data_IF_195112367359
#
_entry.id   IF_195112367359
#
_cell.length_a   1.000
_cell.length_b   1.000
_cell.length_c   1.000
_cell.angle_alpha   90.00
_cell.angle_beta   90.00
_cell.angle_gamma   90.00
#
_symmetry.space_group_name_H-M   'P 1'
#
loop_
_entity.id
_entity.type
_entity.pdbx_description
1 polymer ?
#
# COMPACT_ATOMS: atom_id res chain seq x y z
N UNK A 1 -28.21 46.60 11.30
CA UNK A 1 -26.82 45.79 10.85
C UNK A 1 -25.86 46.24 11.57
N UNK A 2 -25.52 45.39 12.86
CA UNK A 2 -24.76 46.31 13.44
C UNK A 2 -23.40 45.17 13.26
N UNK A 3 -22.50 45.66 12.89
CA UNK A 3 -21.15 45.14 13.58
C UNK A 3 -20.78 43.91 14.31
N UNK A 4 -21.27 42.94 14.82
CA UNK A 4 -21.47 41.58 15.32
C UNK A 4 -20.31 40.38 14.68
N UNK A 5 -19.48 41.17 13.90
CA UNK A 5 -18.18 40.15 13.11
C UNK A 5 -16.99 40.37 14.39
N UNK A 6 -16.80 41.56 15.60
CA UNK A 6 -15.92 41.78 16.00
C UNK A 6 -15.86 41.25 17.75
N UNK A 7 -16.56 39.98 17.96
CA UNK A 7 -16.05 39.41 18.95
C UNK A 7 -14.78 39.25 18.79
N UNK A 8 -13.99 40.07 19.26
CA UNK A 8 -12.40 40.40 18.90
C UNK A 8 -11.78 39.14 19.36
N UNK A 9 -11.32 38.39 18.21
CA UNK A 9 -10.33 37.04 18.80
C UNK A 9 -8.78 37.39 19.88
N UNK A 10 -8.74 38.94 20.25
CA UNK A 10 -8.05 39.60 20.95
C UNK A 10 -8.48 39.03 22.47
N UNK A 11 -9.72 39.16 22.65
CA UNK A 11 -10.68 39.04 24.01
C UNK A 11 -10.46 37.45 24.20
N UNK A 12 -10.89 36.42 23.22
CA UNK A 12 -9.97 35.18 23.55
C UNK A 12 -9.13 34.83 23.92
N UNK A 13 -8.13 35.66 22.92
CA UNK A 13 -6.58 35.61 23.04
C UNK A 13 -6.08 35.57 25.17
N UNK A 14 -6.35 36.87 25.26
CA UNK A 14 -6.68 36.88 27.04
C UNK A 14 -7.49 35.79 27.96
N UNK A 15 -8.53 35.74 27.63
CA UNK A 15 -9.09 34.44 28.04
C UNK A 15 -8.65 32.77 28.51
N UNK A 16 -7.81 32.92 27.11
CA UNK A 16 -7.17 31.62 26.91
C UNK A 16 -5.72 31.36 27.22
N UNK A 17 -4.95 32.53 27.47
CA UNK A 17 -3.47 33.12 27.56
C UNK A 17 -2.97 31.86 28.31
N UNK A 18 -3.62 31.75 29.59
CA UNK A 18 -3.22 30.85 30.69
C UNK A 18 -2.98 29.19 29.53
N UNK A 19 -3.59 28.79 28.94
CA UNK A 19 -3.66 27.54 28.76
C UNK A 19 -2.67 27.56 27.34
N UNK A 20 -2.78 28.91 26.52
CA UNK A 20 -1.48 29.05 24.97
C UNK A 20 -0.60 29.06 25.36
N UNK A 21 -0.14 29.83 26.49
CA UNK A 21 1.36 30.04 26.76
C UNK A 21 1.47 28.91 28.57
N UNK A 22 1.34 27.93 28.41
CA UNK A 22 1.25 27.04 29.26
C UNK A 22 3.03 26.73 29.05
N UNK A 23 3.84 26.12 30.54
CA UNK A 23 5.30 25.93 30.39
C UNK A 23 5.81 24.81 29.73
N UNK A 24 4.90 24.03 29.84
CA UNK A 24 4.75 22.41 29.68
C UNK A 24 4.21 22.34 28.27
N UNK A 25 3.72 23.09 27.52
CA UNK A 25 3.49 22.89 26.01
C UNK A 25 4.31 23.62 24.98
N UNK A 26 4.59 23.15 23.75
CA UNK A 26 5.20 24.12 22.87
C UNK A 26 4.40 25.27 22.61
N UNK A 27 5.26 26.19 22.95
CA UNK A 27 4.20 27.40 22.46
C UNK A 27 4.03 27.85 21.25
N UNK A 28 2.63 28.30 20.64
CA UNK A 28 2.53 28.31 19.26
C UNK A 28 2.69 30.21 19.21
N UNK A 29 3.33 29.78 18.30
CA UNK A 29 4.52 30.94 17.36
C UNK A 29 3.09 32.47 16.35
N UNK A 30 2.88 31.29 15.84
CA UNK A 30 2.18 31.64 14.77
C UNK A 30 0.80 32.33 14.93
N UNK A 31 0.36 33.64 14.56
CA UNK A 31 -0.43 34.10 14.98
C UNK A 31 -1.98 33.79 14.72
N UNK A 32 -1.97 32.99 13.06
CA UNK A 32 -3.02 32.59 12.61
C UNK A 32 -3.36 31.50 13.61
N UNK A 33 -2.78 30.30 14.26
CA UNK A 33 -3.11 29.62 14.70
C UNK A 33 -3.48 29.70 15.96
N UNK A 34 -2.58 30.93 16.14
CA UNK A 34 -2.78 31.24 17.80
C UNK A 34 -4.32 31.74 17.74
N UNK A 35 -5.10 31.87 17.09
CA UNK A 35 -6.30 32.66 17.44
C UNK A 35 -7.09 31.45 16.58
N UNK A 36 -7.11 30.65 15.54
CA UNK A 36 -8.11 29.13 15.11
C UNK A 36 -8.20 28.28 16.76
N UNK A 37 -7.05 28.25 17.27
CA UNK A 37 -6.73 27.24 18.67
C UNK A 37 -7.81 28.19 19.52
N UNK A 38 -7.89 29.13 19.90
CA UNK A 38 -8.27 30.14 20.97
C UNK A 38 -10.12 29.73 20.79
N UNK A 39 -10.33 29.80 19.32
CA UNK A 39 -11.67 29.57 18.81
C UNK A 39 -12.54 27.74 19.30
N UNK A 40 -11.57 27.25 19.04
CA UNK A 40 -11.67 25.97 19.48
C UNK A 40 -11.58 25.48 20.31
N UNK A 41 -10.90 25.82 21.66
CA UNK A 41 -11.02 25.89 23.28
C UNK A 41 -12.32 26.61 23.68
N UNK A 42 -12.52 27.77 23.09
CA UNK A 42 -13.90 28.23 23.32
C UNK A 42 -15.11 27.09 22.74
N UNK A 43 -15.03 26.48 22.03
CA UNK A 43 -16.29 25.72 21.11
C UNK A 43 -16.25 24.36 22.11
N UNK A 44 -14.86 23.86 22.94
CA UNK A 44 -14.45 22.68 23.17
C UNK A 44 -15.09 23.28 24.49
N UNK A 45 -14.95 24.06 25.36
CA UNK A 45 -15.25 24.96 26.63
C UNK A 45 -16.63 24.47 26.74
N UNK A 46 -17.62 25.16 25.69
CA UNK A 46 -18.92 25.10 26.22
C UNK A 46 -19.44 23.37 25.47
N UNK A 47 -18.90 23.03 24.92
CA UNK A 47 -19.29 21.34 24.70
C UNK A 47 -19.19 20.30 25.70
N UNK A 48 -17.85 20.97 26.65
CA UNK A 48 -17.39 19.88 27.52
C UNK A 48 -17.89 20.35 28.99
N UNK A 49 -18.88 21.20 28.68
CA UNK A 49 -19.79 21.50 29.71
C UNK A 49 -20.60 20.21 30.04
N UNK A 50 -20.34 19.07 30.65
CA UNK A 50 -21.05 17.77 30.67
C UNK A 50 -22.25 18.32 31.60
N UNK A 51 -23.80 18.50 30.98
CA UNK A 51 -24.47 18.04 31.56
C UNK A 51 -24.77 17.12 33.01
N UNK A 52 -24.89 17.54 33.96
CA UNK A 52 -24.84 16.39 35.36
C UNK A 52 -25.82 15.43 35.05
N UNK A 53 -24.96 14.13 34.84
CA UNK A 53 -25.74 13.50 34.87
C UNK A 53 -27.04 13.43 35.54
N UNK A 54 -28.52 13.62 34.54
CA UNK A 54 -29.39 13.28 35.41
C UNK A 54 -30.10 12.54 35.87
N UNK A 55 -30.34 12.20 37.01
CA UNK A 55 -30.83 11.15 37.85
C UNK A 55 -32.17 11.63 38.07
N UNK A 56 -32.78 10.57 37.11
CA UNK A 56 -34.41 10.71 37.14
C UNK A 56 -34.75 9.89 38.01
N UNK A 57 -34.74 10.04 39.08
CA UNK A 57 -35.72 9.66 40.45
C UNK A 57 -36.76 10.46 40.39
N UNK A 58 -38.47 10.04 40.67
CA UNK A 58 -39.30 10.73 41.37
C UNK A 58 -38.92 11.37 42.34
N UNK A 59 -40.01 12.45 43.19
CA UNK A 59 -39.40 12.88 44.67
C UNK A 59 -39.08 11.66 45.59
N UNK A 60 -38.67 11.95 46.21
CA UNK A 60 -38.34 10.74 47.64
C UNK A 60 -37.46 10.49 47.76
N UNK A 61 -36.63 9.87 46.64
CA UNK A 61 -35.32 8.76 46.63
C UNK A 61 -33.93 9.66 46.71
N UNK A 62 -33.45 9.31 47.40
CA UNK A 62 -31.73 9.86 47.65
C UNK A 62 -30.89 8.85 46.42
N UNK A 63 -30.34 10.09 46.27
CA UNK A 63 -29.86 9.84 44.40
C UNK A 63 -28.58 8.74 45.05
N UNK A 64 -28.09 7.60 44.79
CA UNK A 64 -26.57 7.33 44.24
C UNK A 64 -25.80 7.59 43.49
N UNK A 65 -24.65 8.29 44.14
CA UNK A 65 -23.91 8.48 43.61
C UNK A 65 -22.77 7.04 42.87
N UNK A 66 -22.81 7.45 41.44
CA UNK A 66 -22.23 6.45 40.38
C UNK A 66 -20.91 6.45 40.91
N UNK A 67 -20.39 5.48 41.52
CA UNK A 67 -18.98 5.26 41.54
C UNK A 67 -18.68 5.03 40.11
N UNK A 68 -17.50 6.02 39.98
CA UNK A 68 -16.88 5.89 38.13
C UNK A 68 -15.28 5.09 38.29
N UNK A 69 -16.03 4.18 37.54
CA UNK A 69 -15.56 2.91 36.93
C UNK A 69 -14.71 3.63 35.78
N UNK A 70 -13.23 3.67 35.62
CA UNK A 70 -12.53 3.86 34.58
C UNK A 70 -12.88 3.29 33.21
N UNK A 71 -12.82 4.07 31.94
CA UNK A 71 -13.09 3.94 30.78
C UNK A 71 -11.45 2.86 30.21
N UNK A 72 -11.82 1.95 29.64
CA UNK A 72 -10.46 1.12 29.12
C UNK A 72 -10.51 1.43 27.75
N UNK A 73 -9.04 2.22 27.14
CA UNK A 73 -9.55 2.83 25.88
C UNK A 73 -8.85 1.42 24.92
N UNK A 74 -9.20 1.29 24.12
CA UNK A 74 -8.51 0.23 22.88
C UNK A 74 -7.28 0.67 22.39
N UNK A 75 -6.63 -0.18 22.14
CA UNK A 75 -5.26 0.06 21.57
C UNK A 75 -5.10 0.41 20.05
N UNK A 76 -4.75 1.27 19.21
CA UNK A 76 -5.01 0.91 18.23
C UNK A 76 -3.39 -0.04 17.36
N UNK A 77 -4.12 -0.81 16.36
CA UNK A 77 -2.99 -1.94 15.28
C UNK A 77 -1.85 -1.58 14.63
N UNK A 78 -1.00 -2.39 14.81
CA UNK A 78 -0.07 -2.11 14.06
C UNK A 78 -0.52 -2.58 12.52
N UNK A 79 0.55 -1.73 11.65
CA UNK A 79 0.26 -1.85 9.94
C UNK A 79 2.06 -2.28 9.81
N UNK A 80 1.51 -3.27 8.64
CA UNK A 80 2.46 -3.99 8.08
C UNK A 80 2.71 -3.09 6.49
N UNK A 81 1.83 -2.23 5.80
CA UNK A 81 1.54 -2.27 5.02
C UNK A 81 2.80 -1.66 3.56
N UNK A 82 3.50 -0.92 4.26
CA UNK A 82 4.93 -0.78 3.02
C UNK A 82 5.76 -1.69 3.23
N UNK A 83 6.06 -2.65 3.86
CA UNK A 83 6.84 -3.77 3.83
C UNK A 83 7.15 -4.77 3.24
N UNK A 84 5.72 -5.26 2.77
CA UNK A 84 5.45 -5.94 2.26
C UNK A 84 5.39 -5.89 0.99
N UNK A 85 5.21 -4.21 0.05
CA UNK A 85 4.68 -3.97 -1.59
C UNK A 85 5.48 -2.66 -1.57
N UNK A 86 6.07 -2.47 -2.76
CA UNK A 86 6.26 -1.64 -3.38
C UNK A 86 5.76 -0.34 -3.30
N UNK A 87 6.18 0.65 -3.82
CA UNK A 87 4.96 2.15 -3.82
C UNK A 87 5.74 2.63 -4.59
N UNK A 88 5.66 2.82 -6.09
CA UNK A 88 5.68 4.24 -6.95
C UNK A 88 4.62 5.43 -6.55
N UNK A 89 5.38 6.19 -5.70
CA UNK A 89 4.82 7.68 -5.66
C UNK A 89 4.27 8.36 -7.35
N UNK A 90 3.20 8.76 -7.24
CA UNK A 90 2.27 9.22 -8.62
C UNK A 90 1.95 10.62 -8.47
N UNK A 91 2.75 11.23 -9.46
CA UNK A 91 2.29 13.17 -9.89
C UNK A 91 1.29 13.04 -10.32
N UNK A 92 0.22 12.35 -11.21
CA UNK A 92 -0.78 12.57 -11.39
C UNK A 92 -1.77 11.50 -11.89
N UNK A 93 -2.75 11.56 -11.58
CA UNK A 93 -4.52 10.96 -11.45
C UNK A 93 -4.15 9.41 -12.10
N UNK A 94 -2.91 8.95 -12.79
CA UNK A 94 -2.98 7.99 -13.44
C UNK A 94 -1.76 7.51 -14.21
N UNK A 95 -1.30 6.11 -13.85
CA UNK A 95 -0.37 5.86 -14.03
C UNK A 95 0.03 5.20 -15.05
N UNK A 96 0.82 4.67 -16.12
CA UNK A 96 1.28 3.65 -17.19
C UNK A 96 1.81 2.75 -16.81
N UNK A 97 2.20 1.67 -16.87
CA UNK A 97 3.25 0.70 -16.83
C UNK A 97 3.07 -0.16 -18.20
N UNK A 98 4.22 -0.42 -18.42
CA UNK A 98 4.88 -0.87 -19.79
C UNK A 98 5.91 -2.13 -19.56
N UNK A 99 5.67 -3.23 -20.21
CA UNK A 99 6.59 -4.18 -20.02
C UNK A 99 6.81 -4.75 -21.59
N UNK A 100 7.90 -5.04 -21.41
CA UNK A 100 8.45 -5.40 -23.03
C UNK A 100 8.43 -7.46 -22.70
N UNK A 101 7.77 -7.86 -23.48
CA UNK A 101 7.74 -9.64 -23.93
C UNK A 101 8.68 -9.67 -24.93
N UNK A 102 9.66 -10.88 -24.85
CA UNK A 102 10.43 -10.87 -25.66
C UNK A 102 9.86 -12.49 -26.52
N UNK A 103 9.24 -12.81 -27.60
CA UNK A 103 9.08 -14.07 -28.23
C UNK A 103 9.57 -14.65 -29.84
N UNK A 104 9.58 -15.57 -30.00
CA UNK A 104 10.48 -16.22 -30.79
C UNK A 104 9.77 -15.67 -32.23
N UNK A 105 8.80 -16.46 -33.15
CA UNK A 105 8.48 -16.38 -34.24
C UNK A 105 6.87 -15.09 -34.65
N UNK A 106 6.21 -14.56 -33.39
CA UNK A 106 4.99 -14.19 -33.88
C UNK A 106 5.21 -13.28 -32.45
N UNK A 107 3.97 -12.47 -32.71
CA UNK A 107 3.60 -11.53 -31.58
C UNK A 107 2.95 -12.65 -30.29
N UNK A 108 2.11 -13.25 -31.13
CA UNK A 108 1.16 -14.31 -30.01
C UNK A 108 2.15 -15.84 -29.74
N UNK A 109 3.00 -15.84 -29.99
CA UNK A 109 3.81 -17.28 -29.66
C UNK A 109 4.69 -17.45 -28.38
N UNK A 110 5.05 -18.57 -28.53
CA UNK A 110 5.73 -18.49 -27.02
C UNK A 110 6.76 -17.51 -26.27
N UNK A 111 6.92 -17.37 -25.34
CA UNK A 111 8.08 -16.36 -24.95
C UNK A 111 9.17 -16.82 -24.75
N UNK A 112 10.56 -15.88 -24.71
CA UNK A 112 11.96 -16.71 -25.23
C UNK A 112 12.38 -16.50 -23.38
N UNK A 113 11.94 -15.72 -22.80
CA UNK A 113 12.37 -15.51 -21.18
C UNK A 113 11.36 -16.08 -20.21
N UNK A 114 10.47 -17.00 -20.47
CA UNK A 114 9.32 -17.34 -19.84
C UNK A 114 10.08 -18.34 -18.71
N UNK A 115 8.76 -19.01 -18.02
CA UNK A 115 9.53 -19.74 -16.55
C UNK A 115 9.49 -21.39 -17.60
N UNK A 116 9.78 -21.59 -18.55
CA UNK A 116 9.95 -22.53 -19.49
C UNK A 116 11.38 -22.73 -19.41
N UNK A 117 12.09 -23.29 -19.80
CA UNK A 117 13.42 -23.82 -20.58
C UNK A 117 13.65 -23.18 -22.09
N UNK A 118 14.42 -22.78 -21.97
CA UNK A 118 14.81 -21.71 -23.59
C UNK A 118 14.85 -22.80 -24.56
N UNK A 119 14.03 -22.61 -25.85
CA UNK A 119 14.53 -23.36 -27.23
C UNK A 119 15.65 -23.37 -27.90
N UNK A 120 16.51 -24.46 -27.60
CA UNK A 120 17.87 -24.33 -27.78
C UNK A 120 17.58 -24.87 -29.27
N UNK A 121 16.73 -25.47 -30.20
CA UNK A 121 16.65 -25.74 -31.90
C UNK A 121 16.02 -24.31 -32.49
N UNK A 122 15.57 -23.44 -31.56
CA UNK A 122 15.07 -22.29 -32.75
C UNK A 122 16.54 -21.33 -33.58
N UNK A 123 17.66 -21.34 -32.84
CA UNK A 123 18.34 -20.95 -33.61
C UNK A 123 19.53 -22.23 -34.25
N UNK A 124 19.20 -23.63 -34.39
CA UNK A 124 19.73 -24.47 -34.59
C UNK A 124 20.12 -25.00 -35.73
N UNK A 125 20.65 -26.38 -36.02
CA UNK A 125 20.86 -26.75 -37.14
C UNK A 125 19.56 -26.63 -38.62
N UNK A 126 17.94 -26.34 -38.60
CA UNK A 126 16.91 -26.14 -38.93
C UNK A 126 15.91 -25.60 -38.06
N UNK A 127 15.79 -24.18 -38.80
CA UNK A 127 15.21 -23.52 -38.30
C UNK A 127 13.72 -23.66 -37.05
N UNK A 128 13.63 -22.92 -36.69
CA UNK A 128 12.19 -23.10 -35.51
C UNK A 128 11.57 -24.41 -35.63
N UNK A 129 11.52 -25.85 -35.39
CA UNK A 129 10.90 -26.41 -34.85
C UNK A 129 11.31 -27.95 -35.97
N UNK A 130 12.23 -27.36 -36.88
CA UNK A 130 12.57 -28.75 -37.56
C UNK A 130 13.27 -30.28 -36.84
N UNK A 131 12.83 -31.07 -36.71
CA UNK A 131 14.00 -32.42 -35.93
C UNK A 131 14.75 -32.96 -37.33
N UNK A 132 16.18 -33.00 -36.78
CA UNK A 132 16.65 -33.33 -37.68
C UNK A 132 16.78 -34.79 -37.20
N UNK A 133 16.90 -35.89 -38.22
CA UNK A 133 16.76 -37.73 -37.56
C UNK A 133 18.43 -37.61 -36.64
N UNK A 134 17.81 -38.00 -35.50
CA UNK A 134 19.14 -38.10 -34.33
C UNK A 134 18.93 -36.61 -33.85
N UNK A 135 18.70 -35.49 -34.42
CA UNK A 135 18.56 -34.24 -33.56
C UNK A 135 17.10 -34.58 -32.60
N UNK A 136 17.73 -33.91 -31.57
CA UNK A 136 16.31 -33.77 -30.08
C UNK A 136 15.44 -32.72 -30.41
N UNK A 137 14.22 -33.04 -30.05
CA UNK A 137 13.23 -32.19 -30.06
C UNK A 137 13.36 -30.28 -29.40
N UNK A 138 12.45 -29.99 -29.34
CA UNK A 138 12.44 -28.68 -28.73
C UNK A 138 12.38 -28.98 -27.25
N UNK A 139 13.57 -28.82 -26.26
CA UNK A 139 13.72 -29.03 -24.77
C UNK A 139 12.48 -29.22 -24.40
N UNK A 140 12.16 -30.64 -23.89
CA UNK A 140 11.13 -30.93 -23.02
C UNK A 140 11.37 -30.87 -21.44
N UNK A 141 11.22 -29.88 -20.54
CA UNK A 141 11.19 -30.10 -19.26
C UNK A 141 10.92 -31.31 -18.44
N UNK A 142 12.03 -32.15 -18.12
CA UNK A 142 11.78 -33.52 -17.38
C UNK A 142 10.70 -33.36 -16.16
N UNK A 143 10.92 -31.90 -15.97
CA UNK A 143 9.90 -31.85 -13.89
C UNK A 143 8.63 -31.61 -14.60
N UNK A 144 8.46 -31.79 -15.89
CA UNK A 144 6.52 -32.12 -15.47
C UNK A 144 6.57 -33.51 -15.79
N UNK A 145 7.77 -34.67 -15.84
CA UNK A 145 7.17 -36.12 -15.40
C UNK A 145 7.23 -36.18 -14.10
N UNK A 146 6.38 -36.73 -13.48
CA UNK A 146 6.37 -36.85 -11.78
C UNK A 146 7.02 -37.76 -11.73
N UNK A 147 7.54 -38.54 -12.34
CA UNK A 147 8.40 -39.85 -11.94
C UNK A 147 9.70 -39.21 -12.28
N UNK A 148 10.10 -39.81 -10.20
CA UNK A 148 11.77 -39.54 -9.75
C UNK A 148 12.84 -40.10 -10.58
N UNK A 149 12.37 -41.20 -11.10
CA UNK A 149 13.74 -42.32 -12.13
C UNK A 149 13.40 -42.12 -13.40
N UNK A 150 12.77 -41.12 -14.03
CA UNK A 150 12.64 -40.82 -15.34
C UNK A 150 13.83 -39.90 -15.30
N UNK A 151 14.98 -40.28 -15.82
CA UNK A 151 16.01 -39.68 -16.49
C UNK A 151 15.54 -39.02 -17.60
N UNK A 152 15.05 -38.00 -17.62
CA UNK A 152 14.57 -37.31 -18.85
C UNK A 152 15.81 -36.74 -19.44
N UNK A 153 16.21 -37.04 -20.02
CA UNK A 153 17.90 -36.14 -20.71
C UNK A 153 17.22 -34.99 -20.95
N UNK A 154 17.31 -33.61 -20.75
CA UNK A 154 17.16 -32.52 -21.65
C UNK A 154 17.83 -32.90 -23.34
N UNK A 155 16.64 -32.56 -24.09
CA UNK A 155 17.00 -32.74 -25.50
C UNK A 155 17.63 -31.31 -25.55
N UNK A 156 18.50 -30.66 -26.27
CA UNK A 156 19.31 -29.77 -27.02
C UNK A 156 19.36 -29.78 -28.57
N UNK A 157 19.03 -28.79 -29.26
CA UNK A 157 19.22 -28.59 -30.32
C UNK A 157 20.62 -28.66 -30.81
N UNK A 158 20.74 -29.19 -32.09
CA UNK A 158 22.49 -29.60 -32.70
C UNK A 158 22.71 -28.19 -33.31
N UNK A 159 24.00 -28.04 -33.61
CA UNK A 159 24.33 -26.91 -34.95
C UNK A 159 24.39 -27.90 -35.99
N UNK A 160 23.91 -26.61 -37.12
CA UNK A 160 24.56 -26.99 -38.51
C UNK A 160 25.29 -28.08 -38.88
N UNK A 161 25.37 -29.11 -39.71
CA UNK A 161 26.40 -29.71 -40.44
C UNK A 161 27.20 -28.96 -41.38
N UNK A 162 28.37 -29.29 -41.29
CA UNK A 162 29.40 -29.17 -42.74
C UNK A 162 28.77 -28.84 -43.64
N UNK A 163 28.12 -30.39 -43.72
CA UNK A 163 27.47 -30.95 -45.23
C UNK A 163 26.25 -29.90 -45.94
N UNK A 164 25.48 -29.03 -44.65
CA UNK A 164 24.32 -28.45 -44.67
C UNK A 164 24.88 -27.30 -45.26
N UNK A 165 25.64 -26.41 -44.57
CA UNK A 165 26.03 -25.02 -44.51
C UNK A 165 26.80 -24.79 -45.37
N UNK A 166 28.03 -25.32 -46.55
CA UNK A 166 28.54 -24.75 -47.55
C UNK A 166 27.54 -25.66 -48.83
N UNK A 167 25.96 -25.56 -48.96
CA UNK A 167 25.01 -25.74 -50.09
C UNK A 167 24.31 -24.35 -50.25
#
# INVERSE_FOLDING_TARGET
MDLNGRILTEQLQEKWRPIVEHAEVPAITDPYRKAVTTVLLENQAEYLSEAAPTNRTGGEIDNWDPILISLVRRAMPNLIAFDICGVQPMTGPTGLIFAMKSHYTSQTGNEALGLDEADTTFAGAQGAGATQPGGGGPPQNPALSTDPFAAGTMTTGQGMTLADGEA
#
